data_IF_172218494505
#
_entry.id   IF_172218494505
#
_cell.length_a   1.000
_cell.length_b   1.000
_cell.length_c   1.000
_cell.angle_alpha   90.00
_cell.angle_beta   90.00
_cell.angle_gamma   90.00
#
_symmetry.space_group_name_H-M   'P 1'
#
loop_
_entity.id
_entity.type
_entity.pdbx_description
1 polymer ?
#
# COMPACT_ATOMS: atom_id res chain seq x y z
N UNK A 1 -0.08 -12.26 22.89
CA UNK A 1 -0.43 -12.50 21.56
C UNK A 1 -0.11 -14.01 21.39
N UNK A 2 -0.90 -14.82 20.31
CA UNK A 2 -0.40 -15.63 19.81
C UNK A 2 0.01 -15.50 18.07
N UNK A 3 0.40 -16.05 17.42
CA UNK A 3 1.00 -16.00 16.53
C UNK A 3 0.53 -15.02 15.48
N UNK A 4 -1.11 -15.67 15.49
CA UNK A 4 -2.34 -14.71 14.32
C UNK A 4 -2.45 -13.22 14.38
N UNK A 5 -2.61 -12.94 15.85
CA UNK A 5 -2.80 -12.29 16.30
C UNK A 5 -1.69 -10.92 15.94
N UNK A 6 -0.54 -10.69 16.16
CA UNK A 6 1.01 -10.79 15.56
C UNK A 6 0.81 -9.97 14.43
N UNK A 7 0.56 -11.36 13.36
CA UNK A 7 0.66 -11.35 12.37
C UNK A 7 -0.43 -10.58 11.96
N UNK A 8 -1.59 -10.09 11.93
CA UNK A 8 -2.83 -9.12 12.01
C UNK A 8 -2.11 -8.06 12.55
N UNK A 9 -1.76 -7.34 13.11
CA UNK A 9 -1.02 -6.45 13.79
C UNK A 9 -0.20 -5.85 12.34
N UNK A 10 0.74 -6.80 12.52
CA UNK A 10 1.70 -6.29 11.42
C UNK A 10 1.16 -6.11 9.65
N UNK A 11 0.01 -6.78 9.62
CA UNK A 11 -0.37 -6.27 8.23
C UNK A 11 -1.26 -5.29 8.59
N UNK A 12 -2.37 -4.97 9.51
CA UNK A 12 -2.91 -3.67 9.75
C UNK A 12 -1.80 -2.48 9.44
N UNK A 13 -0.38 -2.43 10.07
CA UNK A 13 0.32 -1.27 10.12
C UNK A 13 0.98 -1.19 8.70
N UNK A 14 0.90 -1.98 8.04
CA UNK A 14 1.54 -2.00 6.58
C UNK A 14 -0.18 -1.53 5.95
N UNK A 15 -1.31 -2.32 5.97
CA UNK A 15 -2.50 -1.74 4.97
C UNK A 15 -2.86 0.00 5.18
N UNK A 16 -2.42 0.62 7.07
CA UNK A 16 -2.92 1.64 7.10
C UNK A 16 -1.54 2.88 6.77
N UNK A 17 -0.22 2.72 6.87
CA UNK A 17 0.56 3.04 6.07
C UNK A 17 0.24 3.66 4.44
N UNK A 18 0.07 2.31 4.15
CA UNK A 18 -0.14 2.51 2.46
C UNK A 18 -1.23 2.98 2.35
N UNK A 19 -2.64 3.08 2.92
CA UNK A 19 -3.87 3.71 3.04
C UNK A 19 -3.10 5.41 3.13
N UNK A 20 -2.24 5.56 4.23
CA UNK A 20 -2.11 7.19 4.42
C UNK A 20 -1.26 7.73 2.93
N UNK A 21 -0.99 6.87 2.49
CA UNK A 21 0.02 7.25 1.30
C UNK A 21 -0.76 7.69 -0.26
N UNK A 22 -1.92 6.69 -0.27
CA UNK A 22 -3.04 7.30 -1.25
C UNK A 22 -3.79 8.59 -1.11
N UNK A 23 -3.87 9.10 -1.90
CA UNK A 23 -4.39 10.69 -1.48
C UNK A 23 -5.93 10.76 -2.10
N UNK A 24 -6.63 9.83 -2.40
CA UNK A 24 -7.88 9.85 -3.21
C UNK A 24 -8.43 8.82 -2.28
N UNK A 25 -9.77 8.75 -2.39
CA UNK A 25 -10.88 7.27 -2.25
C UNK A 25 -10.34 6.46 -3.47
N UNK A 26 -9.86 5.23 -2.47
CA UNK A 26 -9.55 4.03 -3.12
C UNK A 26 -10.47 2.83 -2.59
N UNK A 27 -10.52 1.66 -3.22
CA UNK A 27 -12.01 0.70 -3.21
C UNK A 27 -10.43 -0.90 -3.19
N UNK A 28 -9.31 -1.07 -3.97
CA UNK A 28 -9.11 -2.02 -3.26
C UNK A 28 -7.24 -1.61 -3.16
N UNK A 29 -6.39 -2.29 -2.40
CA UNK A 29 -5.28 -2.42 -2.76
C UNK A 29 -4.51 -3.50 -2.83
N UNK A 30 -2.98 -3.88 -3.74
CA UNK A 30 -2.74 -4.97 -3.76
C UNK A 30 -1.34 -4.89 -3.56
N UNK A 31 -0.59 -5.26 -2.72
CA UNK A 31 0.64 -4.88 -1.97
C UNK A 31 1.34 -6.12 -2.00
N UNK A 32 2.92 -6.06 -2.81
CA UNK A 32 3.75 -7.35 -2.31
C UNK A 32 4.91 -6.26 -1.56
N UNK A 33 5.55 -6.86 -0.62
CA UNK A 33 6.76 -6.76 -0.04
C UNK A 33 7.82 -7.90 0.06
N UNK A 34 9.11 -7.58 -0.31
CA UNK A 34 10.28 -8.13 -0.05
C UNK A 34 10.94 -7.40 1.01
N UNK A 35 11.62 -8.63 1.96
CA UNK A 35 12.19 -8.32 2.51
C UNK A 35 13.79 -9.35 2.51
N UNK A 36 15.04 -8.55 2.75
CA UNK A 36 15.90 -9.56 2.87
C UNK A 36 16.95 -8.81 3.48
N UNK A 37 17.81 -9.68 3.89
CA UNK A 37 19.12 -8.82 4.79
C UNK A 37 19.78 -8.12 4.75
N UNK A 38 19.81 -7.36 3.31
CA UNK A 38 20.20 -5.78 2.96
C UNK A 38 18.93 -4.73 2.86
N UNK A 39 17.99 -5.22 2.39
CA UNK A 39 16.67 -4.06 2.06
C UNK A 39 15.74 -4.62 2.27
N UNK A 40 14.85 -3.99 1.77
CA UNK A 40 13.36 -4.10 2.01
C UNK A 40 12.52 -3.00 0.98
N UNK A 41 11.46 -3.78 0.03
CA UNK A 41 10.67 -2.90 -0.55
C UNK A 41 9.35 -3.06 -0.48
N UNK A 42 8.24 -1.95 -0.92
CA UNK A 42 6.64 -2.75 -0.59
C UNK A 42 6.84 -2.13 -1.93
N UNK A 43 6.04 -2.54 -2.97
CA UNK A 43 5.12 -2.45 -4.37
C UNK A 43 3.93 -2.44 -3.96
N UNK A 44 2.90 -1.45 -4.61
CA UNK A 44 1.65 -1.43 -4.25
C UNK A 44 1.08 -0.86 -5.88
N UNK A 45 -0.44 -1.78 -5.92
CA UNK A 45 -1.44 -0.92 -6.78
C UNK A 45 -2.81 -1.03 -6.21
N UNK A 46 -3.22 0.19 -6.47
CA UNK A 46 -4.69 0.64 -6.09
C UNK A 46 -5.61 0.58 -7.05
N UNK A 47 -6.98 0.33 -6.66
CA UNK A 47 -8.17 0.76 -7.58
C UNK A 47 -9.54 1.72 -7.11
N UNK A 48 -9.38 2.78 -8.27
CA UNK A 48 -10.75 3.85 -8.13
C UNK A 48 -11.94 3.50 -7.40
N UNK A 49 -12.87 4.07 -6.46
CA UNK A 49 -14.05 3.39 -6.52
C UNK A 49 -14.90 3.24 -8.00
N UNK A 50 -15.53 1.93 -8.40
CA UNK A 50 -16.20 1.64 -9.15
C UNK A 50 -15.41 2.06 -10.47
N UNK A 51 -14.05 1.28 -10.55
CA UNK A 51 -12.88 1.18 -11.70
C UNK A 51 -11.73 0.01 -11.38
N UNK A 52 -12.08 -1.15 -12.17
CA UNK A 52 -10.85 -2.36 -12.47
C UNK A 52 -9.66 -1.59 -12.83
N UNK A 53 -9.18 -0.94 -12.77
CA UNK A 53 -8.14 0.04 -13.69
C UNK A 53 -7.33 -0.32 -12.44
N UNK A 54 -5.98 -0.37 -12.41
CA UNK A 54 -5.05 -0.44 -11.30
C UNK A 54 -4.03 0.77 -11.67
N UNK A 55 -3.98 1.20 -11.05
CA UNK A 55 -3.24 2.62 -10.04
C UNK A 55 -1.92 2.60 -9.48
N UNK A 56 -0.50 3.01 -10.41
CA UNK A 56 0.47 2.02 -9.67
C UNK A 56 1.03 3.46 -8.50
N UNK A 57 1.44 3.56 -7.77
CA UNK A 57 2.01 3.99 -6.41
C UNK A 57 2.99 5.07 -6.65
N UNK A 58 3.89 4.80 -7.87
CA UNK A 58 4.59 5.58 -8.34
C UNK A 58 4.61 6.50 -8.99
N UNK A 59 2.99 6.71 -9.95
CA UNK A 59 2.79 7.80 -10.04
C UNK A 59 2.05 8.70 -9.25
N UNK A 60 1.57 8.43 -7.83
CA UNK A 60 0.68 9.37 -6.85
C UNK A 60 1.66 10.65 -6.55
N UNK A 61 3.07 10.66 -6.31
CA UNK A 61 3.15 11.87 -6.50
C UNK A 61 3.15 12.74 -7.76
N UNK A 62 3.30 12.57 -8.97
CA UNK A 62 3.43 13.43 -10.41
C UNK A 62 1.64 13.88 -10.44
N UNK A 63 0.60 12.51 -10.17
CA UNK A 63 -0.72 12.88 -9.93
C UNK A 63 -1.30 13.38 -9.60
N UNK A 64 -1.15 13.77 -8.12
CA UNK A 64 -1.34 14.17 -7.38
C UNK A 64 -1.14 15.29 -6.75
N UNK A 65 0.16 15.36 -7.40
CA UNK A 65 1.20 17.21 -6.92
C UNK A 65 1.34 17.19 -5.47
N UNK A 66 1.95 15.87 -5.01
CA UNK A 66 2.66 15.48 -3.58
C UNK A 66 3.88 15.13 -3.78
N UNK A 67 4.56 15.34 -2.47
CA UNK A 67 5.92 15.01 -2.18
C UNK A 67 6.11 14.00 -2.65
N UNK A 68 7.68 13.39 -2.49
CA UNK A 68 7.82 12.23 -2.45
C UNK A 68 7.99 11.99 -1.10
#
# INVERSE_FOLDING_TARGET
>A
MNFEEKLSQMYNEIANEISGMIPVEWEQVFTIAYVTDQAGEVIFNYTKPGSDELNYYTYIPREYNVSE
#
